data_IF_023355721194
#
_entry.id   IF_023355721194
#
_cell.length_a   1.000
_cell.length_b   1.000
_cell.length_c   1.000
_cell.angle_alpha   90.00
_cell.angle_beta   90.00
_cell.angle_gamma   90.00
#
_symmetry.space_group_name_H-M   'P 1'
#
loop_
_entity.id
_entity.type
_entity.pdbx_description
1 polymer ?
#
# COMPACT_ATOMS: atom_id res chain seq x y z
N UNK A 1 -5.48 -3.76 3.15
CA UNK A 1 -4.56 -4.40 2.63
C UNK A 1 -3.92 -3.98 0.93
N UNK A 2 -4.75 -3.30 0.59
CA UNK A 2 -4.94 -3.43 -1.01
C UNK A 2 -3.99 -1.56 -1.11
N UNK A 3 -4.15 -0.49 -0.30
CA UNK A 3 -3.70 0.45 -0.49
C UNK A 3 -2.64 0.57 0.58
N UNK A 4 -2.03 -0.64 1.52
CA UNK A 4 -1.59 -0.02 2.28
C UNK A 4 -0.54 -1.32 2.25
N UNK A 5 -0.48 -1.85 3.18
CA UNK A 5 0.77 -3.08 3.78
C UNK A 5 0.91 -4.00 2.04
N UNK A 6 0.50 -4.47 1.13
CA UNK A 6 0.50 -5.28 -0.19
C UNK A 6 1.50 -4.17 -0.36
N UNK A 7 0.94 -2.72 -1.35
CA UNK A 7 2.20 -2.18 -1.93
C UNK A 7 3.13 -1.47 -1.41
N UNK A 8 3.24 -1.41 0.04
CA UNK A 8 4.34 -0.73 0.32
C UNK A 8 5.68 -1.56 0.88
N UNK A 9 5.24 -3.26 1.38
CA UNK A 9 5.82 -4.16 1.01
C UNK A 9 6.45 -4.67 -0.33
N UNK A 10 5.65 -4.26 -1.44
CA UNK A 10 6.50 -4.86 -2.62
C UNK A 10 7.10 -3.72 -3.19
N UNK A 11 7.15 -2.29 -2.59
CA UNK A 11 7.84 -1.43 -3.26
C UNK A 11 9.24 -1.24 -2.37
N UNK A 12 9.33 -1.53 -0.96
CA UNK A 12 10.15 -1.84 -0.09
C UNK A 12 10.90 -2.85 -0.52
N UNK A 13 10.75 -3.92 -0.99
CA UNK A 13 11.28 -5.03 -1.46
C UNK A 13 12.00 -4.61 -2.93
N UNK A 14 11.66 -4.04 -3.71
CA UNK A 14 12.35 -3.27 -5.18
C UNK A 14 13.21 -2.59 -4.72
N UNK A 15 12.51 -1.44 -3.84
CA UNK A 15 13.65 -0.53 -3.44
C UNK A 15 15.10 -1.14 -2.85
N UNK A 16 14.79 -2.15 -2.16
CA UNK A 16 15.97 -2.75 -1.36
C UNK A 16 16.72 -3.45 -2.48
N UNK A 17 16.82 -4.09 -3.01
CA UNK A 17 17.08 -4.55 -4.18
C UNK A 17 18.13 -3.86 -4.92
N UNK A 18 17.90 -2.63 -5.37
CA UNK A 18 17.96 -1.27 -5.94
C UNK A 18 19.23 -0.98 -4.87
N UNK A 19 18.90 -0.96 -3.60
CA UNK A 19 19.96 -0.44 -2.70
C UNK A 19 21.18 -1.19 -2.90
N UNK A 20 20.84 -1.98 -2.54
CA UNK A 20 22.08 -3.33 -2.23
C UNK A 20 23.03 -3.39 -3.77
N UNK A 21 22.79 -2.86 -4.85
CA UNK A 21 23.46 -3.24 -5.53
C UNK A 21 24.58 -2.14 -5.66
N UNK A 22 24.22 -0.77 -4.67
CA UNK A 22 25.27 -0.07 -4.60
C UNK A 22 26.35 -0.31 -3.72
N UNK A 23 26.12 -1.84 -2.62
CA UNK A 23 26.91 -2.14 -1.10
C UNK A 23 27.42 -3.44 -2.20
N UNK A 24 27.50 -3.69 -3.33
CA UNK A 24 28.03 -4.92 -3.46
C UNK A 24 29.67 -5.34 -4.07
N UNK A 25 29.56 -3.95 -3.97
CA UNK A 25 31.73 -4.03 -4.15
C UNK A 25 32.14 -4.17 -2.73
N UNK A 26 31.64 -4.19 -1.83
CA UNK A 26 32.38 -4.13 -0.71
C UNK A 26 32.15 -6.04 -0.43
N UNK A 27 31.90 -6.65 -1.17
CA UNK A 27 31.61 -7.87 -1.31
C UNK A 27 32.94 -8.22 -2.00
N UNK A 28 32.84 -7.95 -2.99
CA UNK A 28 34.44 -7.74 -3.96
C UNK A 28 33.90 -8.03 -5.55
N UNK A 29 31.98 -7.75 -5.46
CA UNK A 29 30.68 -8.16 -6.56
C UNK A 29 31.35 -7.18 -7.34
N UNK A 30 31.66 -6.86 -8.85
CA UNK A 30 31.60 -5.90 -9.58
C UNK A 30 30.16 -5.52 -9.80
N UNK A 31 29.42 -4.47 -10.23
CA UNK A 31 27.82 -4.43 -10.77
C UNK A 31 28.20 -3.77 -12.12
N UNK A 32 28.01 -3.78 -13.03
CA UNK A 32 27.85 -3.16 -14.75
C UNK A 32 27.41 -1.85 -14.44
N UNK A 33 26.77 -0.34 -14.93
CA UNK A 33 25.76 0.22 -14.79
C UNK A 33 24.62 0.06 -14.98
N UNK A 34 24.19 0.03 -13.57
CA UNK A 34 22.57 -0.33 -13.26
C UNK A 34 21.84 0.57 -13.38
N UNK A 35 20.56 0.62 -13.86
CA UNK A 35 19.29 1.98 -13.88
C UNK A 35 18.50 0.76 -13.26
N UNK A 36 17.38 1.48 -12.91
CA UNK A 36 15.42 0.77 -12.63
C UNK A 36 14.95 1.69 -13.67
N UNK A 37 13.67 1.29 -13.76
CA UNK A 37 12.80 1.67 -14.33
C UNK A 37 11.70 1.56 -13.30
N UNK A 38 11.17 2.84 -13.40
CA UNK A 38 10.06 3.54 -11.61
C UNK A 38 8.66 2.38 -12.42
N UNK A 39 8.70 2.64 -13.60
CA UNK A 39 7.06 2.40 -14.45
C UNK A 39 7.31 1.17 -14.13
N UNK A 40 8.01 0.08 -14.22
CA UNK A 40 8.37 -1.14 -14.40
C UNK A 40 8.19 -1.70 -12.63
N UNK A 41 8.68 -1.00 -11.94
CA UNK A 41 8.27 -1.35 -10.33
C UNK A 41 7.19 -1.42 -10.02
N UNK A 42 6.40 0.28 -10.29
CA UNK A 42 5.13 0.33 -10.15
C UNK A 42 3.84 -0.47 -10.51
N UNK A 43 4.15 -1.20 -11.93
CA UNK A 43 3.53 -2.00 -12.53
C UNK A 43 3.73 -3.47 -11.95
N UNK A 44 4.81 -4.14 -11.02
CA UNK A 44 5.34 -5.08 -10.31
C UNK A 44 4.09 -4.82 -9.08
N UNK A 45 4.48 -3.83 -8.56
CA UNK A 45 3.19 -3.61 -7.45
C UNK A 45 2.13 -3.97 -7.38
N UNK A 46 1.74 -3.27 -8.51
CA UNK A 46 0.07 -2.89 -9.12
C UNK A 46 -0.38 -4.95 -9.13
N UNK A 47 0.61 -5.78 -9.89
CA UNK A 47 0.63 -7.02 -10.32
C UNK A 47 0.65 -7.97 -8.86
N UNK A 48 1.07 -7.13 -7.60
CA UNK A 48 1.31 -8.40 -6.46
C UNK A 48 0.21 -7.97 -5.85
N UNK A 49 -0.52 -6.85 -5.93
CA UNK A 49 -1.84 -6.46 -5.54
C UNK A 49 -2.92 -7.25 -5.79
N UNK A 50 -2.91 -7.21 -7.37
CA UNK A 50 -3.84 -7.89 -8.24
C UNK A 50 -3.92 -9.50 -7.84
N UNK A 51 -2.88 -10.05 -7.65
CA UNK A 51 -2.58 -11.54 -7.65
C UNK A 51 -3.33 -11.82 -6.29
N UNK A 52 -2.78 -11.63 -5.28
CA UNK A 52 -2.68 -11.25 -3.59
C UNK A 52 -4.37 -11.59 -3.42
N UNK A 53 -5.38 -9.86 -4.06
CA UNK A 53 -6.77 -9.98 -4.29
C UNK A 53 -7.31 -11.45 -4.53
N UNK A 54 -7.31 -11.67 -6.01
CA UNK A 54 -7.70 -12.84 -6.82
C UNK A 54 -7.27 -14.34 -5.84
N UNK A 55 -6.48 -14.01 -5.25
CA UNK A 55 -6.09 -15.13 -4.10
C UNK A 55 -7.31 -15.33 -3.12
N UNK A 56 -7.41 -13.54 -2.67
CA UNK A 56 -8.09 -13.96 -1.25
C UNK A 56 -9.73 -14.17 -1.58
N UNK A 57 -10.01 -13.92 -2.56
CA UNK A 57 -11.66 -14.21 -3.64
C UNK A 57 -11.13 -15.84 -3.84
N UNK A 58 -10.40 -16.19 -4.32
CA UNK A 58 -10.52 -17.81 -4.72
C UNK A 58 -11.21 -18.17 -3.09
N UNK A 59 -9.88 -18.18 -2.38
CA UNK A 59 -10.44 -18.79 -0.62
C UNK A 59 -11.43 -17.99 -0.73
N UNK A 60 -12.25 -17.31 -0.58
CA UNK A 60 -13.63 -17.26 -0.09
C UNK A 60 -14.57 -18.25 -0.93
N UNK A 61 -14.53 -18.20 -2.23
CA UNK A 61 -15.31 -19.14 -3.27
C UNK A 61 -14.92 -20.62 -2.62
N UNK A 62 -13.56 -20.87 -2.21
CA UNK A 62 -13.18 -22.60 -1.43
C UNK A 62 -13.70 -22.68 -0.69
N UNK A 63 -13.94 -21.70 0.28
CA UNK A 63 -14.31 -21.99 1.40
C UNK A 63 -15.78 -21.65 2.03
N UNK A 64 -16.25 -21.71 0.71
CA UNK A 64 -17.87 -21.47 0.82
C UNK A 64 -18.34 -20.02 2.03
N UNK A 65 -17.40 -18.77 1.36
CA UNK A 65 -17.63 -17.49 2.47
C UNK A 65 -18.56 -16.95 1.33
N UNK A 66 -19.54 -16.13 1.99
CA UNK A 66 -20.18 -15.50 0.98
C UNK A 66 -19.57 -13.80 0.95
N UNK A 67 -19.51 -13.30 -0.06
CA UNK A 67 -19.17 -12.06 -0.49
C UNK A 67 -19.75 -11.15 -0.47
N UNK A 68 -20.31 -10.23 0.22
CA UNK A 68 -21.29 -8.84 -0.46
C UNK A 68 -20.61 -8.00 -0.89
N UNK A 69 -20.41 -7.15 -1.50
CA UNK A 69 -19.76 -6.20 -1.82
C UNK A 69 -20.26 -4.64 -1.77
N UNK A 70 -20.16 -4.04 -0.77
CA UNK A 70 -20.58 -2.51 -0.47
C UNK A 70 -20.36 -2.20 0.98
N UNK A 71 -20.94 -0.81 1.70
CA UNK A 71 -20.41 -0.44 2.33
C UNK A 71 -21.47 -0.90 3.83
N UNK A 72 -20.91 -2.10 4.49
CA UNK A 72 -21.40 -2.49 5.69
C UNK A 72 -22.03 -1.59 6.67
N UNK A 73 -23.04 -1.49 7.11
CA UNK A 73 -23.62 -0.91 8.58
C UNK A 73 -24.38 -1.58 8.99
N UNK A 74 -24.08 -1.23 10.91
CA UNK A 74 -24.51 -2.17 11.78
C UNK A 74 -25.88 -1.23 12.10
N UNK A 75 -27.27 -1.95 11.73
CA UNK A 75 -28.56 -1.31 11.77
C UNK A 75 -29.22 -1.92 12.78
N UNK A 76 -28.92 -2.93 13.33
CA UNK A 76 -29.60 -3.73 14.71
C UNK A 76 -28.48 -4.55 15.16
N UNK A 77 -28.75 -5.03 16.93
CA UNK A 77 -28.04 -6.19 17.01
C UNK A 77 -27.79 -7.36 16.42
N UNK A 78 -26.89 -7.90 16.58
CA UNK A 78 -26.93 -8.96 14.59
C UNK A 78 -27.38 -8.68 13.46
N UNK A 79 -27.58 -7.59 12.99
CA UNK A 79 -27.75 -7.54 11.63
C UNK A 79 -26.91 -6.18 10.80
N UNK A 80 -26.68 -6.34 9.91
CA UNK A 80 -25.43 -5.57 9.19
C UNK A 80 -26.54 -5.73 7.50
N UNK A 81 -26.68 -4.23 7.33
CA UNK A 81 -26.92 -3.70 5.88
C UNK A 81 -25.64 -3.74 5.21
N UNK A 82 -26.08 -4.10 3.79
CA UNK A 82 -24.86 -3.93 2.43
C UNK A 82 -25.85 -3.64 1.60
N UNK A 83 -26.36 -2.24 1.08
CA UNK A 83 -26.93 -1.86 -0.27
C UNK A 83 -28.22 -2.16 0.13
N UNK A 84 -29.06 -2.40 -0.48
CA UNK A 84 -30.51 -3.27 -0.21
C UNK A 84 -30.86 -4.31 0.91
N UNK A 85 -29.39 -5.42 0.89
CA UNK A 85 -30.00 -6.23 1.88
C UNK A 85 -29.43 -6.24 3.26
N UNK A 86 -29.80 -7.36 4.22
CA UNK A 86 -29.84 -7.16 5.58
C UNK A 86 -29.20 -8.26 5.92
N UNK A 87 -28.36 -8.83 6.26
CA UNK A 87 -27.58 -10.31 7.12
C UNK A 87 -28.05 -9.83 8.82
N UNK A 88 -28.58 -11.26 8.79
CA UNK A 88 -28.28 -10.94 10.33
C UNK A 88 -27.46 -12.63 10.48
N UNK A 89 -26.38 -11.98 11.44
CA UNK A 89 -25.40 -12.93 11.95
C UNK A 89 -24.86 -12.79 13.73
N UNK A 90 -25.23 -13.92 13.90
CA UNK A 90 -24.67 -14.16 15.06
C UNK A 90 -23.66 -13.41 16.01
N UNK A 91 -22.55 -13.28 15.16
CA UNK A 91 -21.03 -12.44 15.14
C UNK A 91 -21.31 -11.95 14.75
N UNK A 92 -20.70 -10.46 14.85
CA UNK A 92 -19.92 -9.57 14.04
C UNK A 92 -18.78 -8.66 14.33
N UNK A 93 -17.86 -9.18 13.54
CA UNK A 93 -16.25 -8.76 13.55
C UNK A 93 -16.19 -7.43 12.53
N UNK A 94 -15.50 -6.29 13.17
CA UNK A 94 -15.07 -5.34 12.50
C UNK A 94 -13.69 -5.01 12.06
N UNK A 95 -13.51 -5.53 11.21
CA UNK A 95 -12.23 -5.56 10.90
C UNK A 95 -12.29 -4.41 9.11
N UNK A 96 -12.72 -2.96 9.28
CA UNK A 96 -12.85 -2.24 8.08
C UNK A 96 -11.84 -1.46 8.14
N UNK A 97 -10.52 -1.64 8.19
CA UNK A 97 -9.28 -1.36 8.47
C UNK A 97 -8.93 -0.16 8.68
N UNK A 98 -8.63 1.06 8.30
CA UNK A 98 -7.96 2.73 8.78
C UNK A 98 -7.90 3.09 7.49
N UNK A 99 -8.21 4.15 7.65
CA UNK A 99 -7.79 5.66 6.83
C UNK A 99 -6.82 6.61 7.14
N UNK A 100 -6.17 7.72 5.79
CA UNK A 100 -5.06 8.34 6.78
C UNK A 100 -5.54 9.64 7.44
N UNK A 101 -5.02 9.75 8.80
CA UNK A 101 -5.40 10.73 9.60
C UNK A 101 -5.24 12.28 9.02
N UNK A 102 -6.29 13.15 8.49
CA UNK A 102 -5.80 14.56 8.28
C UNK A 102 -5.44 15.27 9.42
N UNK A 103 -4.16 15.92 9.13
CA UNK A 103 -3.95 17.22 10.09
C UNK A 103 -4.23 18.51 9.53
N UNK A 104 -4.98 18.70 11.01
CA UNK A 104 -5.24 20.42 10.92
C UNK A 104 -4.69 20.92 10.31
N UNK A 105 -5.51 21.90 9.27
CA UNK A 105 -5.26 22.96 7.97
C UNK A 105 -4.37 22.42 7.19
N UNK A 106 -4.10 21.23 7.06
CA UNK A 106 -3.35 20.68 5.79
C UNK A 106 -4.11 18.98 5.33
N UNK A 107 -5.02 19.63 3.75
CA UNK A 107 -5.51 18.83 3.01
C UNK A 107 -4.96 18.15 2.32
N UNK A 108 -4.30 16.81 2.07
CA UNK A 108 -3.96 16.12 1.27
C UNK A 108 -4.60 16.80 -0.46
N UNK A 109 -4.34 16.86 -1.67
CA UNK A 109 -4.44 16.93 -2.68
C UNK A 109 -3.89 16.11 -3.63
N UNK A 110 -3.19 14.59 -3.37
CA UNK A 110 -2.88 14.03 -3.95
C UNK A 110 -1.46 14.03 -5.28
N UNK A 111 -1.60 15.65 -5.33
CA UNK A 111 -0.71 16.03 -6.33
C UNK A 111 0.69 16.62 -5.51
N UNK A 112 0.78 17.16 -4.71
CA UNK A 112 1.46 18.28 -3.91
C UNK A 112 1.90 17.54 -2.81
N UNK A 113 0.49 17.53 -1.76
CA UNK A 113 0.42 17.14 -0.34
C UNK A 113 -0.36 15.67 -0.31
N UNK A 114 0.34 14.60 -0.25
CA UNK A 114 0.12 14.13 -0.30
C UNK A 114 -0.37 12.52 0.67
N UNK A 115 -1.35 12.27 0.72
CA UNK A 115 -1.42 10.95 1.42
C UNK A 115 -0.78 9.82 1.44
N UNK A 116 -0.59 8.70 2.45
CA UNK A 116 0.27 7.27 2.12
C UNK A 116 0.04 6.87 1.29
N UNK A 117 -1.72 7.33 0.54
CA UNK A 117 -2.24 5.98 -0.25
C UNK A 117 -1.30 6.72 -1.69
N UNK A 118 -1.02 8.36 -2.18
CA UNK A 118 -0.73 9.33 -3.40
C UNK A 118 1.05 9.00 -3.13
N UNK A 119 1.51 8.70 -1.74
CA UNK A 119 2.98 8.33 -2.03
C UNK A 119 3.25 6.92 -2.25
N UNK A 120 2.49 5.90 -2.14
CA UNK A 120 2.62 4.66 -3.63
C UNK A 120 2.42 4.65 -4.55
N UNK A 121 1.89 5.90 -4.96
CA UNK A 121 1.68 5.67 -6.81
C UNK A 121 2.34 6.97 -7.05
N UNK A 122 3.25 7.59 -6.71
CA UNK A 122 4.12 8.47 -7.46
C UNK A 122 4.59 8.34 -8.81
N UNK A 123 4.30 9.50 -9.68
CA UNK A 123 4.62 8.78 -11.02
C UNK A 123 5.86 8.61 -11.49
N UNK A 124 6.79 9.63 -10.30
CA UNK A 124 8.48 9.75 -10.87
C UNK A 124 8.93 10.20 -9.50
N UNK A 125 10.46 10.15 -9.35
CA UNK A 125 11.08 10.11 -8.08
C UNK A 125 11.20 11.44 -8.02
N UNK A 126 10.73 12.21 -6.99
CA UNK A 126 10.86 13.80 -6.42
C UNK A 126 12.18 14.03 -6.06
N UNK A 127 12.22 15.15 -6.44
CA UNK A 127 13.38 16.12 -5.76
C UNK A 127 13.81 15.69 -4.08
N UNK A 128 12.88 16.25 -3.66
CA UNK A 128 13.18 16.43 -2.40
C UNK A 128 11.40 15.72 -1.93
N UNK A 129 11.44 15.02 -0.87
CA UNK A 129 10.11 14.69 0.24
C UNK A 129 10.27 14.53 1.59
N UNK A 130 9.13 15.69 1.80
CA UNK A 130 8.78 16.01 3.31
C UNK A 130 8.18 14.87 3.55
N UNK A 131 8.70 14.25 4.97
CA UNK A 131 7.26 13.39 5.56
C UNK A 131 7.04 13.67 6.83
N UNK A 132 6.04 14.00 7.25
CA UNK A 132 5.09 14.83 7.98
C UNK A 132 4.78 13.25 8.99
N UNK A 133 5.29 13.79 10.44
CA UNK A 133 5.37 12.20 11.00
C UNK A 133 6.13 11.19 10.81
N UNK A 134 6.99 10.40 11.93
CA UNK A 134 8.01 9.53 11.85
C UNK A 134 7.26 7.91 12.34
N UNK A 135 5.77 7.65 11.74
CA UNK A 135 5.12 6.92 12.16
C UNK A 135 5.41 5.69 11.04
N UNK A 136 5.34 4.47 11.41
CA UNK A 136 5.67 3.29 10.91
C UNK A 136 5.50 3.38 9.10
N UNK A 137 4.48 3.84 8.62
CA UNK A 137 4.35 4.28 7.05
C UNK A 137 5.15 5.04 6.97
N UNK A 138 5.30 6.60 7.44
CA UNK A 138 6.12 7.46 6.81
C UNK A 138 7.50 7.39 6.60
N UNK A 139 7.97 6.56 7.87
CA UNK A 139 9.67 6.19 7.69
C UNK A 139 9.48 4.77 6.36
N UNK A 140 8.49 3.88 6.36
CA UNK A 140 8.90 3.07 4.92
C UNK A 140 8.57 3.92 3.90
N UNK A 141 7.72 4.35 3.45
CA UNK A 141 7.51 4.94 2.19
C UNK A 141 8.43 5.88 2.14
N UNK A 142 9.00 6.79 3.19
CA UNK A 142 10.40 7.27 3.13
C UNK A 142 11.51 6.99 2.94
N UNK A 143 11.80 5.69 3.53
CA UNK A 143 12.60 4.63 3.15
C UNK A 143 12.86 4.28 1.23
N UNK A 144 11.71 3.71 1.06
CA UNK A 144 11.58 3.37 -0.23
C UNK A 144 12.19 4.25 -1.08
N UNK A 145 11.62 5.80 -0.99
CA UNK A 145 11.81 7.38 -1.94
C UNK A 145 13.31 7.54 -1.97
N UNK A 146 13.75 7.45 -0.95
CA UNK A 146 15.42 7.95 -0.33
C UNK A 146 16.29 6.76 -1.50
N UNK A 147 15.89 5.51 -1.11
CA UNK A 147 16.68 4.35 -2.05
C UNK A 147 16.66 5.15 -3.60
N UNK A 148 15.45 5.34 -3.79
CA UNK A 148 15.16 5.62 -4.83
C UNK A 148 15.86 7.17 -5.67
N UNK A 149 16.47 7.34 -5.00
CA UNK A 149 17.01 9.03 -5.34
C UNK A 149 16.53 9.76 -4.57
N UNK A 150 15.36 10.30 -4.22
CA UNK A 150 14.63 11.39 -3.30
C UNK A 150 15.51 11.88 -1.96
N UNK A 151 15.63 13.44 -1.96
CA UNK A 151 16.01 13.73 -0.52
C UNK A 151 15.12 13.60 0.24
N UNK A 152 14.82 12.65 1.57
CA UNK A 152 13.66 12.60 2.64
C UNK A 152 13.99 13.32 3.72
#
# INVERSE_FOLDING_TARGET
MNVGCIPSKALLSSSEHWAELKHLSAHGIATMEASFDLSAMMARKDKVVGDLTKGIAHLFKKNGVEWLNGRGTIVAPGQVSVGDETVAAGTILIATGSDAANLPGVTPDEEVILSSTGALSLPEVTEHLVVIDAGVIGLELGQVWARLGSKV
#
